data_IF_682369511266
#
_entry.id   IF_682369511266
#
_cell.length_a   1.000
_cell.length_b   1.000
_cell.length_c   1.000
_cell.angle_alpha   90.00
_cell.angle_beta   90.00
_cell.angle_gamma   90.00
#
_symmetry.space_group_name_H-M   'P 1'
#
loop_
_entity.id
_entity.type
_entity.pdbx_description
1 polymer ?
#
# COMPACT_ATOMS: atom_id res chain seq x y z
N UNK A 1 15.25 -10.81 4.38
CA UNK A 1 14.60 -11.92 3.86
C UNK A 1 13.29 -11.26 3.28
N UNK A 2 13.02 -11.23 2.03
CA UNK A 2 11.79 -10.01 1.03
C UNK A 2 10.91 -11.50 1.46
N UNK A 3 9.84 -11.22 2.68
CA UNK A 3 9.01 -12.08 3.28
C UNK A 3 8.11 -12.20 2.00
N UNK A 4 7.65 -13.63 1.75
CA UNK A 4 6.70 -13.76 0.41
C UNK A 4 5.96 -13.09 0.44
N UNK A 5 5.12 -12.39 -0.34
CA UNK A 5 4.05 -11.52 -0.75
C UNK A 5 2.63 -12.37 -0.73
N UNK A 6 2.86 -13.72 -0.82
CA UNK A 6 1.70 -14.49 -0.68
C UNK A 6 1.48 -15.04 0.78
N UNK A 7 2.31 -15.29 1.37
CA UNK A 7 2.50 -15.34 3.05
C UNK A 7 2.23 -14.18 4.03
N UNK A 8 2.58 -13.20 3.33
CA UNK A 8 2.05 -11.32 4.10
C UNK A 8 0.77 -11.63 3.73
N UNK A 9 0.19 -11.65 2.73
CA UNK A 9 -1.39 -11.48 2.38
C UNK A 9 -1.75 -12.62 3.34
N UNK A 10 -1.72 -13.73 3.33
CA UNK A 10 -2.42 -14.93 3.89
C UNK A 10 -2.59 -14.04 5.49
N UNK A 11 -1.00 -14.06 5.95
CA UNK A 11 -1.29 -13.35 7.54
C UNK A 11 -2.31 -11.99 7.77
N UNK A 12 -1.94 -11.26 6.91
CA UNK A 12 -3.45 -10.33 6.64
C UNK A 12 -4.66 -10.97 6.62
N UNK A 13 -5.11 -11.60 6.09
CA UNK A 13 -6.31 -12.17 5.92
C UNK A 13 -6.76 -12.68 6.87
N UNK A 14 -5.83 -13.31 7.57
CA UNK A 14 -6.22 -13.73 8.99
C UNK A 14 -6.41 -13.25 10.39
N UNK A 15 -5.70 -12.03 10.22
CA UNK A 15 -6.05 -10.74 11.08
C UNK A 15 -7.15 -9.74 10.37
N UNK A 16 -7.56 -9.90 9.35
CA UNK A 16 -8.70 -9.40 8.62
C UNK A 16 -9.98 -10.05 9.29
N UNK A 17 -9.81 -11.61 9.84
CA UNK A 17 -10.88 -12.01 10.05
C UNK A 17 -11.04 -12.15 11.48
N UNK A 18 -9.78 -12.54 11.90
CA UNK A 18 -9.67 -11.95 13.70
C UNK A 18 -10.81 -10.62 14.07
N UNK A 19 -10.22 -9.33 13.03
CA UNK A 19 -10.93 -8.29 13.58
C UNK A 19 -12.47 -8.15 13.80
N UNK A 20 -13.06 -8.69 12.37
CA UNK A 20 -14.39 -9.20 12.01
C UNK A 20 -14.94 -9.60 13.16
N UNK A 21 -13.93 -10.56 13.58
CA UNK A 21 -15.29 -11.81 14.85
C UNK A 21 -15.17 -10.55 16.13
N UNK A 22 -14.29 -10.05 16.36
CA UNK A 22 -14.16 -9.08 17.24
C UNK A 22 -13.03 -9.27 18.00
N UNK A 23 -12.17 -10.20 18.01
CA UNK A 23 -11.05 -11.08 19.19
C UNK A 23 -9.74 -10.46 18.18
N UNK A 24 -9.37 -9.56 17.61
CA UNK A 24 -8.52 -9.06 17.34
C UNK A 24 -7.41 -8.18 18.57
N UNK A 25 -6.61 -8.18 18.51
CA UNK A 25 -5.51 -7.64 19.12
C UNK A 25 -4.72 -6.45 18.49
N UNK A 26 -5.35 -4.90 19.20
CA UNK A 26 -4.36 -3.62 18.43
C UNK A 26 -3.34 -3.60 18.23
N UNK A 27 -2.27 -4.85 18.59
CA UNK A 27 -0.85 -4.82 17.87
C UNK A 27 -0.83 -5.61 17.00
N UNK A 28 -1.62 -6.74 16.74
CA UNK A 28 -2.01 -7.66 15.50
C UNK A 28 -2.59 -6.85 14.59
N UNK A 29 -3.15 -5.55 14.71
CA UNK A 29 -4.27 -5.43 13.44
C UNK A 29 -2.97 -4.06 12.68
N UNK A 30 -1.70 -3.37 14.18
CA UNK A 30 -1.01 -2.82 13.77
C UNK A 30 -0.12 -3.40 12.38
N UNK A 31 0.62 -4.60 12.69
CA UNK A 31 1.36 -5.43 12.30
C UNK A 31 0.80 -5.48 10.91
N UNK A 32 -0.45 -5.94 10.68
CA UNK A 32 -1.16 -6.43 9.80
C UNK A 32 -1.47 -5.45 8.55
N UNK A 33 -1.40 -3.69 9.46
CA UNK A 33 -1.30 -2.72 8.29
C UNK A 33 -0.24 -2.27 7.99
N UNK A 34 0.78 -2.62 8.41
CA UNK A 34 2.44 -2.67 8.10
C UNK A 34 2.33 -3.55 6.93
N UNK A 35 2.41 -4.64 7.16
CA UNK A 35 2.46 -5.90 6.06
C UNK A 35 1.57 -5.51 5.26
N UNK A 36 0.10 -5.00 5.04
CA UNK A 36 -0.53 -4.63 4.06
C UNK A 36 0.06 -3.74 3.11
N UNK A 37 1.09 -2.60 3.71
CA UNK A 37 1.44 -1.39 2.90
C UNK A 37 2.57 -1.96 2.44
N UNK A 38 3.45 -2.65 2.92
CA UNK A 38 5.00 -3.07 2.05
C UNK A 38 4.20 -3.97 0.41
N UNK A 39 3.26 -5.13 0.97
CA UNK A 39 3.00 -5.47 0.46
C UNK A 39 2.03 -4.78 -0.82
N UNK A 40 1.03 -3.84 -0.75
CA UNK A 40 0.89 -2.50 -1.59
C UNK A 40 2.06 -2.01 -2.58
N UNK A 41 3.23 -1.51 -1.50
CA UNK A 41 4.23 -1.14 -3.14
C UNK A 41 5.03 -1.91 -3.79
N UNK A 42 4.95 -3.50 -2.72
CA UNK A 42 5.56 -4.15 -4.07
C UNK A 42 4.20 -4.15 -5.04
N UNK A 43 3.73 -5.01 -4.94
CA UNK A 43 2.20 -4.70 -5.84
C UNK A 43 2.09 -3.39 -6.89
N UNK A 44 2.60 -2.50 -6.47
CA UNK A 44 2.41 -0.77 -6.72
C UNK A 44 3.89 -1.43 -8.10
N UNK A 45 4.99 -1.34 -7.57
CA UNK A 45 6.05 -1.72 -8.20
C UNK A 45 5.98 -2.83 -9.52
N UNK A 46 5.60 -3.72 -9.36
CA UNK A 46 5.30 -4.34 -10.47
C UNK A 46 4.63 -4.12 -11.54
N UNK A 47 3.28 -3.19 -11.51
CA UNK A 47 2.68 -2.88 -12.44
C UNK A 47 3.42 -2.15 -13.18
N UNK A 48 3.75 -1.20 -13.25
CA UNK A 48 4.86 -0.23 -14.57
C UNK A 48 5.52 -1.72 -15.40
N UNK A 49 6.20 -2.15 -14.28
CA UNK A 49 6.78 -3.89 -15.13
C UNK A 49 6.23 -4.25 -15.96
N UNK A 50 4.15 -4.87 -15.87
CA UNK A 50 3.84 -5.38 -16.70
C UNK A 50 3.14 -4.73 -17.95
N UNK A 51 3.30 -3.97 -17.26
CA UNK A 51 2.57 -2.55 -18.67
C UNK A 51 3.90 -2.63 -20.22
N UNK A 52 5.40 -2.47 -18.99
CA UNK A 52 5.88 -2.31 -20.13
C UNK A 52 6.62 -3.68 -20.60
N UNK A 53 6.52 -4.59 -20.42
CA UNK A 53 6.44 -6.04 -20.99
C UNK A 53 5.65 -5.90 -21.98
N UNK A 54 4.19 -5.42 -21.20
CA UNK A 54 2.76 -5.61 -22.46
C UNK A 54 2.97 -4.82 -23.57
N UNK A 55 3.39 -3.72 -23.32
CA UNK A 55 4.21 -3.05 -24.45
C UNK A 55 4.89 -2.93 -25.19
N UNK A 56 6.49 -3.76 -24.39
CA UNK A 56 7.37 -4.39 -25.67
C UNK A 56 6.78 -5.50 -26.11
N UNK A 57 5.38 -6.24 -26.08
CA UNK A 57 4.85 -7.26 -26.76
C UNK A 57 3.58 -6.58 -27.82
N UNK A 58 3.49 -5.46 -28.23
CA UNK A 58 3.38 -4.75 -29.03
C UNK A 58 1.93 -4.40 -28.56
N UNK A 59 1.14 -4.69 -27.10
CA UNK A 59 -0.41 -4.40 -26.85
C UNK A 59 -0.06 -3.05 -26.91
N UNK A 60 -1.52 -2.76 -27.44
CA UNK A 60 -2.07 -1.14 -27.62
C UNK A 60 -2.48 -0.53 -26.04
N UNK A 61 -2.25 0.94 -25.97
CA UNK A 61 -2.66 1.13 -24.87
C UNK A 61 -4.15 1.15 -24.80
N UNK A 62 -4.50 1.51 -25.98
CA UNK A 62 -6.60 0.77 -26.22
C UNK A 62 -6.50 -0.28 -25.08
N UNK A 63 -5.68 -1.39 -25.61
CA UNK A 63 -6.24 -2.59 -24.96
C UNK A 63 -5.61 -2.94 -23.43
N UNK A 64 -5.19 -1.41 -23.21
CA UNK A 64 -4.75 -2.50 -21.69
C UNK A 64 -5.57 -1.45 -21.14
N UNK A 65 -6.40 0.13 -21.64
CA UNK A 65 -7.13 0.64 -20.64
C UNK A 65 -8.00 -0.41 -19.95
N UNK A 66 -8.78 -1.19 -20.50
CA UNK A 66 -9.61 -2.45 -19.31
C UNK A 66 -8.96 -2.99 -18.09
N UNK A 67 -7.97 -3.75 -18.79
CA UNK A 67 -6.90 -4.01 -17.69
C UNK A 67 -6.73 -3.18 -16.21
N UNK A 68 -6.44 -2.21 -16.38
CA UNK A 68 -5.50 -0.87 -15.93
C UNK A 68 -6.72 -0.35 -14.93
N UNK A 69 -8.03 -0.44 -15.30
CA UNK A 69 -9.86 -0.03 -14.79
C UNK A 69 -9.52 1.59 -15.55
N UNK A 70 -9.19 1.77 -16.21
CA UNK A 70 -9.45 3.24 -17.37
C UNK A 70 -10.20 3.11 -18.20
N UNK A 71 -10.70 4.06 -18.43
CA UNK A 71 -12.03 4.35 -18.93
C UNK A 71 -11.28 4.73 -20.97
N UNK A 72 -9.43 4.94 -20.93
CA UNK A 72 -9.58 5.80 -21.98
C UNK A 72 -7.72 5.23 -22.52
N UNK A 73 -7.33 5.01 -23.58
CA UNK A 73 -5.84 4.72 -23.61
C UNK A 73 -5.49 6.44 -23.13
N UNK A 74 -5.52 7.52 -23.23
CA UNK A 74 -4.47 8.12 -22.15
C UNK A 74 -4.63 8.42 -21.33
N UNK A 75 -5.91 7.54 -20.11
CA UNK A 75 -5.97 7.25 -18.85
C UNK A 75 -5.21 6.51 -18.80
N UNK A 76 -4.66 5.39 -19.05
CA UNK A 76 -3.46 4.48 -19.14
C UNK A 76 -2.44 4.88 -19.34
N UNK A 77 -1.97 5.55 -20.44
CA UNK A 77 -0.14 6.04 -20.55
C UNK A 77 -0.11 7.40 -19.26
N UNK A 78 -1.00 8.02 -19.11
CA UNK A 78 -0.85 8.68 -18.13
C UNK A 78 -0.18 8.14 -16.50
N UNK A 79 -1.31 7.04 -16.39
CA UNK A 79 -0.86 5.81 -15.30
C UNK A 79 0.28 5.53 -15.16
N UNK A 80 0.76 4.68 -16.84
CA UNK A 80 2.14 4.43 -16.99
C UNK A 80 3.27 5.50 -16.68
N UNK A 81 2.85 6.83 -16.88
CA UNK A 81 4.14 7.96 -16.81
C UNK A 81 3.91 8.29 -15.74
N UNK A 82 2.89 8.33 -14.55
CA UNK A 82 3.41 8.40 -13.57
C UNK A 82 4.05 7.67 -12.31
N UNK A 83 3.59 6.02 -12.75
CA UNK A 83 4.23 4.90 -12.34
C UNK A 83 5.87 4.81 -12.74
N UNK A 84 6.40 5.39 -13.63
CA UNK A 84 7.89 5.31 -14.19
C UNK A 84 8.48 6.46 -12.92
N UNK A 85 9.36 5.04 -12.39
CA UNK A 85 10.79 6.19 -12.16
C UNK A 85 11.46 6.83 -12.94
N UNK A 86 11.40 8.02 -12.90
CA UNK A 86 11.86 9.14 -13.57
C UNK A 86 13.35 8.31 -13.68
N UNK A 87 14.09 8.32 -14.95
CA UNK A 87 15.06 8.05 -15.55
C UNK A 87 16.45 8.38 -15.17
N UNK A 88 16.27 10.00 -14.23
CA UNK A 88 16.45 10.73 -13.66
C UNK A 88 16.80 11.29 -12.47
N UNK A 89 15.87 10.75 -11.49
CA UNK A 89 16.42 11.09 -10.09
C UNK A 89 15.58 12.21 -9.99
N UNK A 90 14.46 12.89 -10.80
CA UNK A 90 14.06 14.43 -10.28
C UNK A 90 12.63 13.77 -10.20
N UNK A 91 12.32 13.49 -8.89
CA UNK A 91 11.01 13.83 -8.88
C UNK A 91 9.81 14.80 -8.29
N UNK A 92 9.43 14.95 -9.49
CA UNK A 92 7.99 16.32 -9.56
C UNK A 92 7.41 16.52 -8.16
N UNK A 93 7.74 18.20 -8.04
CA UNK A 93 7.39 18.21 -6.32
C UNK A 93 5.69 17.56 -5.71
N UNK A 94 4.77 17.79 -6.73
CA UNK A 94 3.30 17.22 -6.72
C UNK A 94 3.48 15.56 -6.17
N UNK A 95 4.39 15.11 -6.82
CA UNK A 95 4.25 13.50 -6.33
C UNK A 95 5.06 13.36 -5.03
N UNK A 96 6.21 14.32 -4.51
CA UNK A 96 6.61 14.31 -3.00
C UNK A 96 5.30 14.61 -2.30
N UNK A 97 4.46 15.67 -2.51
CA UNK A 97 3.41 16.25 -1.92
C UNK A 97 2.09 15.94 -1.29
N UNK A 98 2.14 14.71 -2.75
CA UNK A 98 0.82 13.63 -2.72
C UNK A 98 1.82 12.44 -1.67
N UNK A 99 2.42 11.75 -1.77
CA UNK A 99 3.00 10.73 -1.02
C UNK A 99 3.21 11.60 0.09
N UNK A 100 3.48 12.37 0.38
CA UNK A 100 3.69 13.08 1.68
C UNK A 100 2.03 13.49 2.52
N UNK A 101 1.24 13.63 2.14
CA UNK A 101 0.06 13.73 2.52
C UNK A 101 -1.10 12.30 2.57
N UNK A 102 -0.19 11.28 1.98
CA UNK A 102 -1.00 9.75 2.62
C UNK A 102 -0.03 9.93 3.55
N UNK A 103 1.22 9.75 3.86
CA UNK A 103 2.09 9.57 4.60
C UNK A 103 1.50 10.44 6.42
N UNK A 104 1.39 11.68 6.07
CA UNK A 104 0.63 12.14 7.01
C UNK A 104 -0.40 11.93 7.27
N UNK A 105 -1.16 11.42 6.42
CA UNK A 105 -2.40 11.20 7.02
C UNK A 105 -3.00 10.10 7.78
N UNK A 106 -1.53 8.80 7.40
CA UNK A 106 -1.39 7.53 7.97
C UNK A 106 -0.94 8.16 9.28
N UNK A 107 0.23 9.08 9.52
CA UNK A 107 0.26 9.52 10.71
C UNK A 107 -0.87 10.12 11.74
N UNK A 108 -1.27 10.46 11.40
CA UNK A 108 -2.66 11.23 11.87
C UNK A 108 -3.09 10.41 12.45
N UNK A 109 -3.89 9.22 11.84
CA UNK A 109 -4.78 8.19 12.02
C UNK A 109 -4.23 7.01 12.98
N UNK A 110 -2.75 6.80 12.93
CA UNK A 110 -1.99 6.10 14.26
C UNK A 110 -2.16 6.89 15.29
N UNK A 111 -1.81 8.84 15.10
CA UNK A 111 -1.72 9.14 16.33
C UNK A 111 -3.00 9.37 17.20
N UNK A 112 -4.02 9.28 16.50
CA UNK A 112 -5.60 9.27 17.07
C UNK A 112 -5.41 7.83 17.56
N UNK A 113 -5.26 6.67 16.62
CA UNK A 113 -5.96 5.64 17.24
C UNK A 113 -4.62 5.21 18.98
N UNK A 114 -3.85 6.25 18.75
CA UNK A 114 -3.13 6.06 19.95
C UNK A 114 -3.49 6.65 21.10
N UNK A 115 -3.89 7.71 20.97
CA UNK A 115 -4.56 8.60 22.19
C UNK A 115 -5.90 8.28 22.47
N UNK A 116 -6.75 7.35 21.31
CA UNK A 116 -7.76 6.80 21.63
C UNK A 116 -7.83 5.55 22.59
N UNK A 117 -6.99 4.69 22.28
CA UNK A 117 -6.52 3.30 23.00
C UNK A 117 -5.29 3.69 24.22
N UNK A 118 -4.86 5.17 24.72
CA UNK A 118 -3.59 4.80 25.72
C UNK A 118 -3.97 4.73 27.00
N UNK A 119 -4.85 4.01 27.48
CA UNK A 119 -5.49 3.59 28.82
C UNK A 119 -4.84 2.23 28.50
N UNK A 120 -5.16 1.26 27.50
CA UNK A 120 -5.23 -0.04 27.56
C UNK A 120 -3.64 -0.10 27.07
N UNK A 121 -2.68 0.93 26.20
CA UNK A 121 -1.18 1.28 25.97
C UNK A 121 -0.83 1.11 27.44
N UNK A 122 -0.84 1.94 27.93
CA UNK A 122 -0.30 2.15 29.73
C UNK A 122 -0.48 0.72 30.31
N UNK A 123 -1.89 0.49 30.33
CA UNK A 123 -2.18 -1.36 31.19
C UNK A 123 -1.24 -2.61 30.44
N UNK A 124 -0.93 -2.57 29.34
CA UNK A 124 -0.26 -3.43 29.01
C UNK A 124 1.07 -3.03 29.22
N UNK A 125 1.53 -1.94 29.02
CA UNK A 125 3.11 -1.69 29.62
C UNK A 125 3.10 -1.68 31.05
N UNK A 126 2.46 -1.81 31.68
CA UNK A 126 2.50 -2.30 33.21
C UNK A 126 2.30 -3.91 33.70
N UNK A 127 1.88 -4.13 32.51
CA UNK A 127 1.69 -5.94 32.47
C UNK A 127 3.31 -6.75 32.23
N UNK A 128 4.00 -6.05 31.31
CA UNK A 128 5.18 -6.15 30.70
C UNK A 128 6.52 -5.89 31.36
N UNK A 129 6.09 -5.24 32.48
CA UNK A 129 7.42 -4.57 33.41
C UNK A 129 7.71 -5.48 34.55
#
# INVERSE_FOLDING_TARGET
>A
MDEDPSQTVRSVREVVAEARSGVSEPERVLAALVALKAVREQLAAWEPELIAAARAGGTSWTALAPALGVASRQAAERRFLRLRPSTGGESTGEARVDAERDRRAGDRAVAEWARRNSAILRQLAGQAG
#
